data_IF_834154647821
#
_entry.id   IF_834154647821
#
_cell.length_a   1.000
_cell.length_b   1.000
_cell.length_c   1.000
_cell.angle_alpha   90.00
_cell.angle_beta   90.00
_cell.angle_gamma   90.00
#
_symmetry.space_group_name_H-M   'P 1'
#
loop_
_entity.id
_entity.type
_entity.pdbx_description
1 polymer ?
#
# COMPACT_ATOMS: atom_id res chain seq x y z
N UNK A 1 21.45 -24.29 18.56
CA UNK A 1 20.04 -24.40 18.55
C UNK A 1 20.56 -24.44 16.92
N UNK A 2 19.96 -24.87 16.19
CA UNK A 2 20.38 -23.94 14.62
C UNK A 2 19.47 -22.97 14.61
N UNK A 3 20.15 -22.36 14.02
CA UNK A 3 19.59 -20.81 13.64
C UNK A 3 18.67 -21.67 12.22
N UNK A 4 17.76 -20.44 11.97
CA UNK A 4 16.55 -20.73 10.76
C UNK A 4 17.32 -20.34 8.97
N UNK A 5 18.63 -19.97 9.34
CA UNK A 5 19.65 -19.96 8.11
C UNK A 5 19.99 -21.06 7.47
N UNK A 6 20.42 -21.92 8.94
CA UNK A 6 21.30 -23.11 8.90
C UNK A 6 20.05 -23.79 8.42
N UNK A 7 18.83 -23.65 8.78
CA UNK A 7 18.26 -24.76 8.66
C UNK A 7 17.45 -24.66 7.16
N UNK A 8 17.49 -23.44 6.62
CA UNK A 8 16.94 -23.16 5.07
C UNK A 8 17.89 -23.48 4.30
N UNK A 9 20.09 -23.70 4.46
CA UNK A 9 20.63 -23.79 3.66
C UNK A 9 20.89 -25.42 3.81
N UNK A 10 20.83 -25.95 4.79
CA UNK A 10 20.59 -27.13 4.73
C UNK A 10 19.65 -28.48 3.98
N UNK A 11 19.91 -28.65 2.67
CA UNK A 11 19.32 -29.84 2.36
C UNK A 11 19.00 -31.31 2.81
N UNK A 12 19.69 -31.32 4.03
CA UNK A 12 19.30 -32.39 5.04
C UNK A 12 19.13 -32.60 6.57
N UNK A 13 17.98 -31.09 6.56
CA UNK A 13 17.39 -30.28 7.56
C UNK A 13 16.67 -31.70 7.58
N UNK A 14 16.37 -32.09 9.23
CA UNK A 14 15.44 -32.80 10.02
C UNK A 14 14.33 -32.02 10.65
N UNK A 15 13.44 -33.12 10.85
CA UNK A 15 12.26 -32.44 11.28
C UNK A 15 12.11 -32.18 12.78
N UNK A 16 13.50 -32.60 13.34
CA UNK A 16 13.87 -31.75 14.61
C UNK A 16 14.49 -30.84 14.97
N UNK A 17 15.06 -30.38 13.74
CA UNK A 17 15.96 -29.33 13.45
C UNK A 17 14.84 -27.57 13.24
N UNK A 18 13.99 -28.77 12.60
CA UNK A 18 12.68 -27.32 12.45
C UNK A 18 11.97 -27.16 13.34
N UNK A 19 11.90 -28.01 14.50
CA UNK A 19 11.26 -27.71 15.72
C UNK A 19 11.92 -27.25 16.30
N UNK A 20 13.11 -27.18 16.71
CA UNK A 20 13.98 -26.32 17.53
C UNK A 20 14.30 -24.73 16.99
N UNK A 21 14.44 -24.68 15.65
CA UNK A 21 13.79 -23.30 15.30
C UNK A 21 12.52 -22.81 15.20
N UNK A 22 10.87 -23.48 14.98
CA UNK A 22 9.76 -23.12 15.78
C UNK A 22 9.87 -22.18 17.27
N UNK A 23 10.13 -23.35 17.92
CA UNK A 23 9.97 -22.98 19.48
C UNK A 23 10.80 -21.83 19.94
N UNK A 24 12.23 -21.85 19.40
CA UNK A 24 12.92 -20.55 19.42
C UNK A 24 12.75 -19.49 18.63
N UNK A 25 11.44 -19.51 17.40
CA UNK A 25 10.73 -18.28 17.01
C UNK A 25 9.73 -17.58 18.20
N UNK A 26 9.07 -18.93 18.52
CA UNK A 26 7.78 -19.03 19.11
C UNK A 26 8.05 -18.16 20.90
N UNK A 27 9.42 -18.69 21.59
CA UNK A 27 10.17 -17.89 22.37
C UNK A 27 10.49 -16.49 22.42
N UNK A 28 10.94 -16.11 21.39
CA UNK A 28 11.44 -14.64 21.00
C UNK A 28 10.43 -13.72 20.73
N UNK A 29 9.18 -14.57 20.03
CA UNK A 29 7.52 -13.49 20.27
C UNK A 29 7.25 -13.40 21.19
N UNK A 30 6.81 -14.12 22.21
CA UNK A 30 6.37 -14.42 23.33
C UNK A 30 7.36 -13.02 24.37
N UNK A 31 8.57 -13.74 24.71
CA UNK A 31 9.83 -12.45 25.17
C UNK A 31 9.42 -10.71 24.58
N UNK A 32 9.22 -10.90 23.03
CA UNK A 32 8.61 -9.29 22.75
C UNK A 32 7.25 -8.79 23.03
N UNK A 33 6.46 -10.07 23.15
CA UNK A 33 5.08 -9.56 23.80
C UNK A 33 5.23 -9.19 24.68
N UNK A 34 5.93 -9.87 25.97
CA UNK A 34 6.19 -9.03 27.21
C UNK A 34 6.79 -8.06 27.65
N UNK A 35 7.77 -7.53 26.70
CA UNK A 35 8.51 -6.25 26.92
C UNK A 35 7.31 -5.13 26.07
N UNK A 36 6.47 -5.85 25.40
CA UNK A 36 5.43 -5.34 25.00
C UNK A 36 4.26 -4.63 25.84
N UNK A 37 4.11 -5.49 26.82
CA UNK A 37 3.14 -5.31 27.92
C UNK A 37 3.57 -4.36 29.03
N UNK A 38 4.94 -4.23 29.18
CA UNK A 38 5.72 -3.65 29.85
C UNK A 38 5.87 -2.20 29.70
N UNK A 39 5.78 -2.30 28.31
CA UNK A 39 6.01 -0.67 27.84
C UNK A 39 5.04 -0.03 27.35
N UNK A 40 5.32 1.99 27.42
CA UNK A 40 3.78 1.98 26.97
C UNK A 40 3.68 2.19 25.31
N UNK A 41 2.36 1.59 24.80
CA UNK A 41 2.25 1.31 23.75
C UNK A 41 2.17 1.99 22.69
N UNK A 42 2.96 2.02 20.97
CA UNK A 42 1.95 3.45 19.91
C UNK A 42 1.87 2.32 19.10
N UNK A 43 2.20 1.17 18.80
CA UNK A 43 1.38 0.89 17.63
C UNK A 43 3.16 0.87 16.19
N UNK A 44 3.37 0.37 15.29
CA UNK A 44 2.43 -0.70 14.41
C UNK A 44 3.36 -1.97 13.94
N UNK A 45 4.49 -2.35 14.86
CA UNK A 45 5.12 -3.17 14.31
C UNK A 45 5.51 -4.80 15.26
N UNK A 46 4.51 -5.51 15.40
CA UNK A 46 4.40 -6.59 15.86
C UNK A 46 4.19 -7.79 14.27
N UNK A 47 3.83 -7.24 13.30
CA UNK A 47 3.41 -8.15 12.26
C UNK A 47 4.75 -8.70 11.72
N UNK A 48 6.05 -8.47 11.50
CA UNK A 48 7.29 -8.57 11.13
C UNK A 48 7.07 -10.08 12.03
N UNK A 49 7.65 -10.02 12.78
CA UNK A 49 8.08 -11.60 14.27
C UNK A 49 6.89 -12.43 13.61
N UNK A 50 5.81 -11.74 14.11
CA UNK A 50 4.67 -13.31 13.85
C UNK A 50 4.45 -13.63 11.83
N UNK A 51 4.73 -12.79 11.30
CA UNK A 51 4.75 -13.20 9.57
C UNK A 51 5.96 -13.97 9.77
N UNK A 52 7.25 -14.00 10.47
CA UNK A 52 8.23 -15.07 10.05
C UNK A 52 7.90 -16.01 10.99
N UNK A 53 7.27 -16.23 12.15
CA UNK A 53 6.40 -17.38 12.82
C UNK A 53 5.57 -18.01 11.96
N UNK A 54 4.78 -17.86 11.59
CA UNK A 54 3.88 -18.26 10.48
C UNK A 54 4.54 -19.05 9.31
N UNK A 55 5.88 -18.35 8.96
CA UNK A 55 6.14 -18.69 7.87
C UNK A 55 7.37 -20.01 8.25
N UNK A 56 7.77 -19.99 9.14
CA UNK A 56 8.75 -20.65 9.86
C UNK A 56 7.85 -22.40 10.66
N UNK A 57 6.55 -22.17 10.87
CA UNK A 57 5.75 -23.29 11.41
C UNK A 57 5.30 -24.29 9.92
N UNK A 58 4.75 -22.92 8.49
CA UNK A 58 4.30 -23.44 7.66
C UNK A 58 5.77 -24.13 7.13
N UNK A 59 6.35 -23.62 6.84
CA UNK A 59 8.19 -24.46 6.23
C UNK A 59 8.48 -25.20 7.10
N UNK A 60 8.35 -25.80 8.59
CA UNK A 60 8.94 -26.38 8.77
C UNK A 60 8.10 -27.95 8.72
N UNK A 61 7.27 -27.87 7.99
CA UNK A 61 5.87 -28.63 6.97
C UNK A 61 6.33 -29.03 6.09
N UNK A 62 6.54 -28.42 5.20
CA UNK A 62 6.89 -28.03 4.17
C UNK A 62 8.43 -28.38 3.37
N UNK A 63 9.31 -27.91 4.17
CA UNK A 63 10.96 -27.98 3.58
C UNK A 63 11.41 -29.54 3.64
N UNK A 64 11.44 -30.31 4.56
CA UNK A 64 11.67 -31.71 5.05
C UNK A 64 10.68 -32.79 4.23
N UNK A 65 9.75 -32.49 3.29
CA UNK A 65 9.31 -32.86 2.13
C UNK A 65 9.81 -32.34 0.77
N UNK A 66 9.86 -31.23 0.27
CA UNK A 66 10.54 -30.15 -0.70
C UNK A 66 11.73 -29.18 -0.47
N UNK A 67 12.29 -30.01 -1.78
CA UNK A 67 13.73 -28.57 -1.48
C UNK A 67 13.75 -27.76 -2.51
N UNK A 68 12.82 -27.57 -3.07
CA UNK A 68 12.13 -26.65 -4.05
C UNK A 68 12.25 -25.37 -3.67
N UNK A 69 12.56 -24.24 -3.62
CA UNK A 69 12.63 -22.51 -2.76
C UNK A 69 11.37 -22.38 -3.44
N UNK A 70 10.84 -22.47 -4.80
CA UNK A 70 9.52 -21.96 -5.66
C UNK A 70 8.66 -22.71 -4.89
N UNK A 71 8.72 -24.04 -4.22
CA UNK A 71 7.42 -24.91 -3.45
C UNK A 71 7.24 -24.40 -1.90
N UNK A 72 8.45 -24.14 -1.27
CA UNK A 72 8.22 -23.81 0.09
C UNK A 72 8.11 -22.42 -0.35
N UNK A 73 7.79 -21.26 -0.76
CA UNK A 73 7.80 -20.06 -1.17
C UNK A 73 6.23 -20.24 -1.14
N UNK A 74 5.41 -20.87 -2.37
CA UNK A 74 4.35 -21.25 -2.18
C UNK A 74 3.48 -21.66 -1.51
N UNK A 75 4.16 -22.79 -0.38
CA UNK A 75 3.17 -23.46 0.70
C UNK A 75 3.55 -22.75 2.12
N UNK A 76 4.24 -22.19 2.10
CA UNK A 76 5.55 -21.75 3.51
C UNK A 76 4.89 -19.85 3.26
N UNK A 77 4.49 -19.64 2.26
CA UNK A 77 4.68 -18.14 2.32
C UNK A 77 3.05 -17.92 2.55
N UNK A 78 2.24 -16.97 3.42
CA UNK A 78 0.94 -16.58 3.52
C UNK A 78 0.54 -16.29 1.73
N UNK A 79 -0.44 -16.49 1.32
CA UNK A 79 -0.98 -16.19 0.14
C UNK A 79 -1.22 -14.54 -0.40
N UNK A 80 -2.03 -13.98 0.79
CA UNK A 80 -1.63 -12.42 0.99
C UNK A 80 -0.18 -11.66 1.05
N UNK A 81 0.69 -12.05 1.52
CA UNK A 81 1.75 -11.51 1.24
C UNK A 81 2.40 -11.48 -0.17
N UNK A 82 2.05 -12.90 -0.78
CA UNK A 82 2.48 -13.01 -2.08
C UNK A 82 1.76 -12.03 -3.27
N UNK A 83 0.23 -12.06 -2.78
CA UNK A 83 -0.44 -11.16 -3.60
C UNK A 83 -0.06 -9.46 -3.03
N UNK A 84 0.30 -9.01 -2.28
CA UNK A 84 1.39 -7.65 -2.14
C UNK A 84 2.12 -7.37 -2.65
N UNK A 85 3.31 -8.41 -2.60
CA UNK A 85 4.52 -8.17 -3.69
C UNK A 85 4.27 -8.58 -4.51
N UNK A 86 2.85 -9.34 -5.51
CA UNK A 86 2.97 -9.05 -6.59
C UNK A 86 2.03 -7.79 -7.57
N UNK A 87 1.28 -7.38 -6.42
CA UNK A 87 0.38 -6.49 -6.62
C UNK A 87 1.39 -4.98 -6.32
N UNK A 88 2.42 -4.85 -5.70
CA UNK A 88 3.73 -3.99 -6.12
C UNK A 88 4.21 -3.98 -7.58
N UNK A 89 4.54 -5.38 -8.07
CA UNK A 89 4.60 -5.25 -9.55
C UNK A 89 3.64 -5.03 -10.33
N UNK A 90 2.68 -5.04 -10.20
CA UNK A 90 1.48 -4.24 -10.80
C UNK A 90 1.68 -2.89 -10.89
N UNK A 91 2.29 -2.56 -9.52
CA UNK A 91 2.30 -0.61 -9.06
C UNK A 91 3.13 0.04 -10.21
N UNK A 92 4.87 -0.66 -10.23
CA UNK A 92 5.46 -0.51 -11.09
C UNK A 92 4.94 -0.01 -12.69
N UNK A 93 4.68 -1.16 -13.28
CA UNK A 93 3.93 -0.89 -14.40
C UNK A 93 2.99 -0.35 -14.61
N UNK A 94 2.18 -0.13 -13.80
CA UNK A 94 1.05 1.29 -13.82
C UNK A 94 2.22 2.55 -13.77
N UNK A 95 2.67 2.80 -12.75
CA UNK A 95 3.17 4.24 -12.15
C UNK A 95 4.73 4.62 -13.87
N UNK A 96 4.85 3.59 -14.58
CA UNK A 96 5.75 4.08 -15.54
C UNK A 96 4.58 4.44 -16.58
N UNK A 97 4.11 3.43 -16.84
CA UNK A 97 2.48 3.81 -17.90
C UNK A 97 2.51 5.34 -17.57
N UNK A 98 1.61 5.48 -16.42
CA UNK A 98 1.06 6.81 -16.04
C UNK A 98 2.07 7.79 -16.24
N UNK A 99 3.10 8.21 -15.87
CA UNK A 99 4.48 8.74 -16.04
C UNK A 99 4.84 9.03 -17.26
N UNK A 100 4.48 7.97 -18.34
CA UNK A 100 4.39 8.22 -19.78
C UNK A 100 3.66 8.64 -20.58
N UNK A 101 2.47 8.09 -20.10
CA UNK A 101 0.94 9.37 -20.35
C UNK A 101 1.10 10.54 -19.96
N UNK A 102 1.87 10.96 -18.82
CA UNK A 102 1.92 12.40 -18.32
C UNK A 102 2.58 13.03 -19.15
N UNK A 103 3.77 12.77 -19.42
CA UNK A 103 5.17 13.08 -20.15
C UNK A 103 3.92 13.26 -21.94
N UNK A 104 3.58 12.58 -22.20
CA UNK A 104 3.38 12.54 -23.19
C UNK A 104 1.71 13.65 -23.83
N UNK A 105 0.80 13.36 -22.99
CA UNK A 105 -0.30 14.20 -23.15
C UNK A 105 -0.63 15.66 -21.81
N UNK A 106 0.23 15.58 -20.82
CA UNK A 106 0.19 16.55 -19.59
C UNK A 106 -0.90 16.51 -18.95
N UNK A 107 -1.70 17.78 -19.16
CA UNK A 107 -2.32 17.82 -18.03
C UNK A 107 -4.07 17.81 -18.52
N UNK A 108 -4.11 17.43 -19.89
CA UNK A 108 -5.43 17.61 -20.88
C UNK A 108 -5.65 15.78 -21.37
N UNK A 109 -6.67 16.14 -21.52
CA UNK A 109 -7.23 14.56 -22.48
C UNK A 109 -6.96 14.45 -23.65
N UNK A 110 -6.30 13.71 -24.31
CA UNK A 110 -6.17 13.29 -25.16
C UNK A 110 -6.95 12.41 -25.96
N UNK A 111 -6.54 12.13 -27.53
CA UNK A 111 -6.93 10.97 -28.22
C UNK A 111 -6.43 9.57 -27.77
N UNK A 112 -7.20 8.78 -28.08
CA UNK A 112 -6.57 7.16 -27.48
C UNK A 112 -6.53 6.83 -26.00
N UNK A 113 -6.80 7.93 -25.31
CA UNK A 113 -7.19 7.94 -23.46
C UNK A 113 -8.41 6.73 -23.45
N UNK A 114 -8.21 6.21 -22.60
CA UNK A 114 -9.55 5.63 -21.64
C UNK A 114 -9.93 6.20 -20.44
N UNK A 115 -11.48 6.94 -21.02
CA UNK A 115 -12.23 7.49 -20.33
C UNK A 115 -13.28 7.15 -19.33
N UNK A 116 -13.41 6.76 -18.31
CA UNK A 116 -14.91 6.38 -17.96
C UNK A 116 -16.11 7.63 -17.83
N UNK A 117 -16.63 6.94 -18.42
CA UNK A 117 -17.73 7.45 -19.00
C UNK A 117 -18.58 7.88 -17.55
N UNK A 118 -19.12 8.70 -17.15
CA UNK A 118 -19.60 8.94 -16.09
C UNK A 118 -21.68 10.04 -16.76
N UNK A 119 -22.27 9.27 -16.17
CA UNK A 119 -23.88 10.14 -15.92
C UNK A 119 -23.49 11.30 -14.91
N UNK A 120 -23.52 11.99 -15.42
CA UNK A 120 -23.12 13.83 -14.79
C UNK A 120 -24.38 13.69 -13.87
N UNK A 121 -25.53 13.56 -14.53
CA UNK A 121 -27.19 13.76 -13.83
C UNK A 121 -27.39 13.04 -12.57
N UNK A 122 -26.39 11.89 -12.53
CA UNK A 122 -26.71 10.96 -11.36
C UNK A 122 -26.10 11.51 -9.62
N UNK A 123 -26.59 11.81 -9.01
CA UNK A 123 -26.68 12.30 -7.44
C UNK A 123 -25.92 11.28 -6.77
N UNK A 124 -26.40 9.60 -6.99
CA UNK A 124 -26.23 8.45 -6.72
C UNK A 124 -24.66 7.65 -6.37
N UNK A 125 -24.27 7.57 -5.30
CA UNK A 125 -22.81 7.00 -5.32
C UNK A 125 -22.70 6.00 -6.12
N UNK A 126 -21.78 5.97 -6.80
CA UNK A 126 -21.21 5.47 -8.20
C UNK A 126 -21.23 4.23 -7.84
N UNK A 127 -21.77 3.39 -8.28
CA UNK A 127 -21.98 1.92 -8.05
C UNK A 127 -20.69 0.96 -8.08
N UNK A 128 -20.85 -0.40 -7.73
CA UNK A 128 -19.31 -0.96 -7.60
C UNK A 128 -19.03 -0.93 -8.76
N UNK A 129 -18.02 -0.89 -8.85
CA UNK A 129 -17.06 -0.91 -10.33
C UNK A 129 -16.15 -1.88 -10.52
N UNK A 130 -16.72 -3.03 -10.78
CA UNK A 130 -16.04 -4.37 -10.69
C UNK A 130 -14.56 -4.08 -11.88
N UNK A 131 -14.47 -3.36 -12.98
CA UNK A 131 -13.25 -3.26 -13.34
C UNK A 131 -12.51 -1.63 -12.86
N UNK A 132 -12.63 -1.37 -11.75
CA UNK A 132 -11.89 -0.43 -11.43
C UNK A 132 -10.52 -0.99 -10.29
N UNK A 133 -9.33 -0.67 -10.23
CA UNK A 133 -8.60 -0.83 -9.04
C UNK A 133 -8.56 -0.44 -7.36
N UNK A 134 -9.32 -0.89 -6.58
CA UNK A 134 -9.98 -0.57 -4.77
C UNK A 134 -9.09 -1.42 -4.21
N UNK A 135 -7.76 -2.03 -4.60
CA UNK A 135 -6.58 -2.27 -3.55
C UNK A 135 -6.46 -1.59 -2.74
N UNK A 136 -6.54 -1.95 -1.23
CA UNK A 136 -6.02 -0.98 -0.24
C UNK A 136 -4.73 -2.03 0.21
N UNK A 137 -3.31 -1.68 -0.01
CA UNK A 137 -2.40 -2.59 0.81
C UNK A 137 -2.50 -2.50 2.33
N UNK A 138 -1.54 -3.68 2.53
CA UNK A 138 -1.87 -4.04 4.76
C UNK A 138 -1.10 -2.68 5.17
N UNK A 139 -0.47 -1.68 4.77
CA UNK A 139 0.18 -0.88 5.24
C UNK A 139 -0.91 0.03 5.69
N UNK A 140 -1.83 0.48 4.55
CA UNK A 140 -2.78 1.20 4.12
C UNK A 140 -4.25 0.78 5.19
N UNK A 141 -4.52 -0.59 5.22
CA UNK A 141 -5.39 -1.14 6.28
C UNK A 141 -4.88 -0.72 8.01
N UNK A 142 -5.95 0.01 8.72
CA UNK A 142 -6.20 0.89 9.49
C UNK A 142 -5.61 -0.31 10.59
N UNK A 143 -6.12 -1.54 10.34
CA UNK A 143 -5.98 -3.02 11.30
C UNK A 143 -4.84 -3.80 10.51
N UNK A 144 -4.10 -3.35 9.98
CA UNK A 144 -2.81 -3.75 8.89
C UNK A 144 -2.15 -4.56 9.41
N UNK A 145 -2.39 -5.79 10.15
CA UNK A 145 -1.76 -7.38 10.45
C UNK A 145 -2.08 -7.82 8.46
N UNK A 146 -1.05 -8.15 8.21
CA UNK A 146 -0.82 -8.94 6.64
C UNK A 146 -1.60 -9.86 7.07
N UNK A 147 -2.10 -10.53 8.50
CA UNK A 147 -2.95 -11.74 8.80
C UNK A 147 -4.53 -11.47 9.11
N UNK A 148 -4.54 -10.14 8.70
CA UNK A 148 -6.24 -9.90 9.12
C UNK A 148 -7.08 -10.76 7.66
N UNK A 149 -8.20 -11.26 8.57
CA UNK A 149 -9.08 -11.20 7.53
C UNK A 149 -10.25 -10.33 6.69
N UNK A 150 -9.47 -9.33 7.35
CA UNK A 150 -10.10 -7.96 6.53
C UNK A 150 -9.59 -7.78 5.36
N UNK A 151 -8.55 -8.53 4.68
CA UNK A 151 -7.84 -8.13 3.23
C UNK A 151 -8.83 -8.93 2.17
N UNK A 152 -8.82 -8.11 0.98
CA UNK A 152 -9.98 -8.75 0.23
C UNK A 152 -9.11 -9.86 -0.75
N UNK A 153 -8.99 -11.09 -0.51
CA UNK A 153 -8.94 -12.06 -1.11
C UNK A 153 -8.71 -12.23 -2.80
N UNK A 154 -7.87 -11.74 -3.16
CA UNK A 154 -8.14 -11.74 -4.94
C UNK A 154 -8.05 -12.63 -5.54
N UNK A 155 -6.96 -13.67 -5.14
CA UNK A 155 -6.97 -14.98 -5.76
C UNK A 155 -8.74 -15.88 -5.94
N UNK A 156 -9.97 -15.61 -4.97
CA UNK A 156 -10.95 -15.91 -4.88
C UNK A 156 -11.51 -15.72 -5.91
N UNK A 157 -11.78 -14.51 -6.72
CA UNK A 157 -12.52 -14.23 -7.89
C UNK A 157 -12.11 -15.01 -9.28
N UNK A 158 -13.17 -15.91 -9.35
CA UNK A 158 -13.08 -16.44 -10.81
C UNK A 158 -13.13 -15.55 -12.30
N UNK A 159 -12.98 -15.88 -13.06
CA UNK A 159 -13.10 -15.24 -14.19
C UNK A 159 -14.95 -14.83 -14.57
N UNK A 160 -15.61 -16.20 -14.41
CA UNK A 160 -16.86 -15.89 -14.53
C UNK A 160 -17.40 -14.60 -13.49
N UNK A 161 -17.02 -14.80 -12.32
CA UNK A 161 -17.57 -14.33 -11.30
C UNK A 161 -17.26 -12.67 -11.80
N UNK A 162 -15.95 -12.11 -12.04
CA UNK A 162 -15.56 -10.94 -12.86
C UNK A 162 -16.58 -10.58 -13.98
N UNK A 163 -16.73 -11.68 -15.12
CA UNK A 163 -17.57 -11.29 -15.82
C UNK A 163 -19.28 -11.07 -15.41
N UNK A 164 -19.74 -12.04 -14.53
CA UNK A 164 -21.13 -12.06 -14.14
C UNK A 164 -20.99 -10.58 -13.62
N UNK A 165 -19.41 -9.54 -12.53
CA UNK A 165 -20.22 -8.95 -11.47
C UNK A 165 -20.39 -7.32 -12.94
N UNK A 166 -22.03 -6.95 -12.74
CA UNK A 166 -22.38 -5.75 -13.37
C UNK A 166 -21.20 -4.51 -13.26
N UNK A 167 -20.55 -4.24 -14.45
CA UNK A 167 -19.67 -2.68 -14.37
C UNK A 167 -20.83 -1.81 -14.56
N UNK A 168 -21.15 -1.02 -13.80
CA UNK A 168 -22.22 0.11 -13.98
C UNK A 168 -21.55 1.09 -15.02
N UNK A 169 -20.17 1.40 -15.05
CA UNK A 169 -18.91 2.30 -15.39
C UNK A 169 -19.29 1.70 -16.96
N UNK A 170 -19.87 2.68 -18.11
CA UNK A 170 -19.04 2.52 -18.99
C UNK A 170 -17.78 3.24 -19.34
N UNK A 171 -17.17 2.36 -19.93
CA UNK A 171 -15.49 3.04 -20.53
C UNK A 171 -15.76 3.21 -22.07
N UNK A 172 -14.93 4.51 -22.02
CA UNK A 172 -15.00 4.57 -23.95
C UNK A 172 -13.38 5.26 -23.85
N UNK A 173 -12.87 4.66 -25.39
CA UNK A 173 -11.63 5.78 -25.71
C UNK A 173 -11.38 6.15 -26.79
N UNK A 174 -10.99 7.56 -26.13
CA UNK A 174 -11.59 8.75 -27.06
C UNK A 174 -11.01 8.50 -28.36
N UNK A 175 -11.84 9.35 -29.30
CA UNK A 175 -11.43 8.68 -30.94
C UNK A 175 -10.97 10.26 -31.23
N UNK A 176 -11.69 10.96 -30.87
CA UNK A 176 -10.80 12.62 -31.48
C UNK A 176 -10.86 13.73 -30.73
N UNK A 177 -10.67 15.06 -31.34
CA UNK A 177 -10.19 16.05 -30.32
C UNK A 177 -10.96 16.92 -30.14
N UNK A 178 -12.31 17.10 -30.46
CA UNK A 178 -13.28 17.37 -29.92
C UNK A 178 -14.42 16.54 -28.83
N UNK A 179 -14.69 15.22 -29.00
CA UNK A 179 -14.19 14.69 -28.03
C UNK A 179 -13.77 14.49 -26.50
N UNK A 180 -12.57 14.76 -26.99
CA UNK A 180 -10.92 14.83 -25.42
C UNK A 180 -11.88 16.14 -24.93
N UNK A 181 -12.24 17.06 -25.69
CA UNK A 181 -12.76 18.30 -25.01
C UNK A 181 -13.64 18.14 -23.69
N UNK A 182 -14.56 17.31 -23.90
CA UNK A 182 -15.63 16.80 -23.16
C UNK A 182 -15.23 16.39 -21.63
N UNK A 183 -13.91 16.08 -21.48
CA UNK A 183 -13.90 15.00 -20.46
C UNK A 183 -12.48 15.95 -20.03
N UNK A 184 -12.42 15.55 -18.13
CA UNK A 184 -11.38 15.64 -17.50
C UNK A 184 -10.24 14.99 -17.04
N UNK A 185 -9.18 15.22 -17.02
CA UNK A 185 -8.49 14.29 -16.98
C UNK A 185 -8.44 13.54 -15.72
N UNK A 186 -9.20 14.00 -14.40
CA UNK A 186 -9.96 12.85 -13.61
C UNK A 186 -10.94 11.81 -14.47
N UNK A 187 -11.28 11.82 -15.52
CA UNK A 187 -12.24 10.76 -15.88
C UNK A 187 -11.25 9.97 -16.79
N UNK A 188 -9.97 10.39 -17.36
CA UNK A 188 -8.90 9.24 -17.52
C UNK A 188 -8.22 8.07 -16.36
N UNK A 189 -8.63 7.10 -17.06
CA UNK A 189 -8.14 5.76 -16.71
C UNK A 189 -6.79 4.69 -17.60
N UNK A 190 -6.27 4.39 -16.74
CA UNK A 190 -4.88 3.62 -17.01
C UNK A 190 -5.13 2.45 -16.81
N UNK A 191 -4.93 1.05 -17.49
CA UNK A 191 -5.51 -0.40 -17.56
C UNK A 191 -3.88 -0.67 -16.18
N UNK A 192 -4.35 -1.28 -15.51
CA UNK A 192 -3.14 -2.29 -14.60
C UNK A 192 -2.89 -3.63 -15.50
N UNK A 193 -1.52 -4.24 -15.20
CA UNK A 193 -1.10 -5.51 -15.50
C UNK A 193 -1.45 -6.28 -14.83
N UNK A 194 -1.83 -7.37 -14.55
CA UNK A 194 -2.44 -8.42 -13.66
C UNK A 194 -3.06 -9.91 -14.39
N UNK A 195 -3.47 -10.63 -13.70
CA UNK A 195 -4.32 -11.95 -14.37
C UNK A 195 -5.85 -11.29 -15.11
N UNK A 196 -5.83 -12.37 -16.07
CA UNK A 196 -6.98 -11.64 -16.81
C UNK A 196 -6.74 -10.51 -17.71
N UNK A 197 -5.63 -10.18 -18.21
CA UNK A 197 -5.42 -8.82 -18.90
C UNK A 197 -5.81 -8.68 -20.32
N UNK A 198 -5.47 -10.10 -20.93
CA UNK A 198 -6.37 -10.02 -22.28
C UNK A 198 -8.14 -9.70 -21.68
N UNK A 199 -8.99 -9.63 -20.80
CA UNK A 199 -10.36 -9.41 -20.75
C UNK A 199 -10.44 -8.32 -20.34
N UNK A 200 -9.36 -7.37 -19.74
CA UNK A 200 -10.05 -6.15 -19.63
C UNK A 200 -10.70 -5.28 -20.80
N UNK A 201 -11.92 -4.59 -20.75
CA UNK A 201 -12.49 -4.20 -22.28
C UNK A 201 -11.83 -2.73 -22.72
N UNK A 202 -11.90 -2.84 -24.18
CA UNK A 202 -10.86 -1.95 -24.83
C UNK A 202 -9.32 -2.38 -24.86
N UNK A 203 -8.97 -3.05 -24.32
CA UNK A 203 -7.58 -3.73 -25.08
C UNK A 203 -7.74 -3.66 -26.06
N UNK A 204 -7.20 -3.85 -26.98
CA UNK A 204 -6.76 -4.30 -28.52
C UNK A 204 -5.33 -3.96 -28.95
N UNK A 205 -4.88 -5.60 -29.06
CA UNK A 205 -3.80 -5.60 -30.26
C UNK A 205 -3.11 -4.62 -30.90
N UNK A 206 -4.59 -4.07 -31.84
CA UNK A 206 -4.57 -2.99 -33.09
C UNK A 206 -4.31 -1.63 -32.39
N UNK A 207 -2.93 -1.41 -32.37
CA UNK A 207 -2.37 -0.46 -32.12
C UNK A 207 -2.60 0.65 -31.19
N UNK A 208 -3.17 0.79 -30.30
CA UNK A 208 -3.50 1.44 -29.17
C UNK A 208 -2.96 1.46 -28.10
N UNK A 209 -2.48 0.03 -27.54
CA UNK A 209 -2.03 -0.72 -26.53
C UNK A 209 -0.73 -1.31 -26.87
N UNK A 210 0.09 -1.00 -28.00
CA UNK A 210 1.37 -1.29 -27.81
C UNK A 210 1.94 -0.67 -27.00
N UNK A 211 1.93 0.52 -26.18
CA UNK A 211 3.09 1.25 -25.09
C UNK A 211 2.85 0.03 -23.95
N UNK A 212 1.77 -0.27 -23.67
CA UNK A 212 1.19 -0.83 -22.29
C UNK A 212 1.87 -2.42 -22.67
N UNK A 213 1.82 -3.05 -23.82
CA UNK A 213 2.62 -3.84 -23.96
C UNK A 213 3.83 -4.34 -23.87
N UNK A 214 4.46 -3.48 -24.77
CA UNK A 214 5.69 -2.82 -24.43
C UNK A 214 6.49 -2.63 -23.46
N UNK A 215 5.83 -1.99 -22.71
CA UNK A 215 6.21 -1.55 -20.80
C UNK A 215 6.72 -3.02 -20.26
N UNK A 216 5.21 -4.09 -20.52
CA UNK A 216 5.11 -4.80 -19.85
C UNK A 216 6.85 -5.80 -20.30
N UNK A 217 6.71 -6.27 -21.11
CA UNK A 217 7.69 -6.95 -21.89
C UNK A 217 9.14 -6.09 -21.31
N UNK A 218 9.71 -4.67 -21.22
CA UNK A 218 10.48 -4.01 -20.65
C UNK A 218 10.10 -4.67 -19.10
N UNK A 219 9.71 -4.47 -18.54
CA UNK A 219 9.62 -4.57 -16.79
C UNK A 219 9.30 -5.65 -16.43
N UNK A 220 9.62 -6.98 -17.48
CA UNK A 220 9.69 -8.48 -17.83
C UNK A 220 8.36 -9.00 -16.26
N UNK A 221 7.18 -8.07 -16.52
CA UNK A 221 6.17 -8.50 -15.54
C UNK A 221 4.88 -9.23 -16.27
N UNK A 222 4.96 -9.95 -17.95
CA UNK A 222 4.19 -10.47 -18.52
C UNK A 222 3.93 -12.07 -18.08
N UNK A 223 4.68 -12.23 -17.28
CA UNK A 223 4.09 -14.06 -16.39
C UNK A 223 3.00 -13.44 -15.23
N UNK A 224 3.01 -12.46 -15.15
CA UNK A 224 1.54 -11.86 -13.77
C UNK A 224 0.48 -12.28 -14.63
N UNK A 225 0.07 -12.33 -15.74
CA UNK A 225 -1.02 -12.93 -16.66
C UNK A 225 -1.37 -14.11 -16.38
N UNK A 226 -0.39 -15.07 -16.16
CA UNK A 226 -0.67 -16.64 -15.97
C UNK A 226 -0.50 -16.68 -14.25
N UNK A 227 -0.15 -15.96 -13.37
CA UNK A 227 0.16 -16.11 -12.22
C UNK A 227 -1.29 -16.07 -11.53
N UNK A 228 -1.45 -17.69 -10.76
CA UNK A 228 -2.92 -17.28 -9.62
C UNK A 228 -2.57 -16.44 -8.89
N UNK A 229 -1.87 -16.08 -8.23
CA UNK A 229 -1.80 -15.23 -6.77
C UNK A 229 -1.67 -13.98 -7.90
N UNK A 230 -1.15 -13.36 -8.69
CA UNK A 230 -1.72 -11.57 -9.17
C UNK A 230 -2.72 -11.46 -9.09
N UNK A 231 -2.64 -9.96 -9.05
CA UNK A 231 -3.54 -9.34 -8.69
C UNK A 231 -4.86 -9.29 -10.20
N UNK A 232 -6.05 -8.97 -10.14
CA UNK A 232 -6.72 -8.98 -11.73
C UNK A 232 -5.95 -7.98 -12.27
N UNK A 233 -5.88 -7.83 -13.72
CA UNK A 233 -6.05 -6.68 -14.35
C UNK A 233 -7.53 -5.67 -14.12
N UNK A 234 -7.40 -4.51 -14.06
CA UNK A 234 -8.15 -3.23 -13.62
C UNK A 234 -7.99 -2.20 -14.54
N UNK A 235 -8.47 -1.08 -13.90
CA UNK A 235 -8.35 0.71 -14.67
C UNK A 235 -8.57 1.07 -13.07
N UNK A 236 -7.17 2.30 -12.72
CA UNK A 236 -6.99 2.82 -11.85
C UNK A 236 -7.28 4.88 -12.80
N UNK A 237 -7.83 5.18 -12.04
CA UNK A 237 -7.40 6.44 -12.67
C UNK A 237 -6.44 7.01 -12.54
N UNK A 238 -5.61 7.58 -13.78
CA UNK A 238 -4.52 8.91 -13.79
C UNK A 238 -4.53 9.57 -12.58
N UNK A 239 -5.39 10.29 -12.43
CA UNK A 239 -5.57 11.55 -11.56
C UNK A 239 -6.83 11.45 -10.11
N UNK A 240 -6.48 11.54 -9.29
CA UNK A 240 -7.53 11.44 -7.77
C UNK A 240 -7.22 12.65 -7.02
N UNK A 241 -7.98 13.07 -6.80
CA UNK A 241 -7.83 14.80 -5.94
C UNK A 241 -8.80 14.05 -4.74
N UNK A 242 -8.03 14.41 -3.76
CA UNK A 242 -8.15 14.50 -1.99
C UNK A 242 -9.91 15.37 -2.05
N UNK A 243 -10.34 14.68 -1.08
CA UNK A 243 -11.79 15.65 -1.03
C UNK A 243 -11.71 15.65 0.36
N UNK A 244 -12.46 16.93 0.92
CA UNK A 244 -12.95 17.59 2.57
C UNK A 244 -11.35 17.43 3.16
N UNK A 245 -10.68 18.37 2.42
CA UNK A 245 -9.24 19.17 2.79
C UNK A 245 -9.20 19.89 3.83
N UNK A 246 -8.72 20.13 5.02
CA UNK A 246 -8.44 20.83 5.87
C UNK A 246 -6.73 20.61 6.42
N UNK A 247 -6.42 21.98 6.91
CA UNK A 247 -4.91 21.95 7.65
C UNK A 247 -4.80 23.15 8.43
N UNK A 248 -3.52 22.60 9.56
CA UNK A 248 -3.33 23.74 10.58
C UNK A 248 -1.89 24.12 10.43
N UNK A 249 -1.69 25.02 10.88
CA UNK A 249 -0.08 25.55 10.58
C UNK A 249 0.39 25.82 11.75
N UNK A 250 1.57 25.44 12.92
CA UNK A 250 1.80 25.80 13.67
C UNK A 250 3.13 25.88 14.16
N UNK A 251 3.78 27.53 14.29
CA UNK A 251 4.92 27.27 14.92
C UNK A 251 5.25 27.47 16.35
N UNK A 252 5.41 26.89 17.18
CA UNK A 252 4.64 27.00 18.49
C UNK A 252 5.59 27.72 19.45
N UNK A 253 6.98 27.79 18.87
CA UNK A 253 8.47 29.01 18.97
C UNK A 253 8.00 29.65 18.95
N UNK A 254 7.59 30.24 17.75
CA UNK A 254 7.47 31.77 17.53
C UNK A 254 5.56 32.28 17.89
N UNK A 255 5.19 31.45 18.61
CA UNK A 255 3.69 31.75 19.10
C UNK A 255 2.97 31.97 17.97
N UNK A 256 2.98 31.34 16.68
CA UNK A 256 2.37 31.81 15.61
C UNK A 256 1.39 30.62 15.05
N UNK A 257 0.52 30.75 14.38
CA UNK A 257 -0.38 29.92 13.91
C UNK A 257 -1.35 30.28 12.57
N UNK A 258 -1.59 28.99 12.25
CA UNK A 258 -2.65 29.56 10.93
C UNK A 258 -4.13 28.72 10.54
N UNK A 259 -4.98 29.44 11.14
CA UNK A 259 -6.63 28.26 10.70
C UNK A 259 -7.20 29.20 9.53
N UNK A 260 -7.37 28.06 8.49
CA UNK A 260 -8.19 28.78 7.07
C UNK A 260 -9.67 28.63 7.62
N UNK A 261 -10.07 27.38 7.71
CA UNK A 261 -11.65 26.69 7.76
C UNK A 261 -12.06 26.52 9.61
N UNK A 262 -13.25 26.18 9.26
CA UNK A 262 -13.35 25.21 10.69
C UNK A 262 -13.06 24.05 10.89
N UNK A 263 -12.48 23.20 9.76
CA UNK A 263 -11.69 22.00 10.10
C UNK A 263 -10.04 22.54 10.53
N UNK A 264 -9.25 23.50 10.44
CA UNK A 264 -8.13 24.01 11.18
C UNK A 264 -8.34 24.06 12.50
N UNK A 265 -9.30 24.86 12.90
CA UNK A 265 -10.01 24.73 14.38
C UNK A 265 -10.28 23.26 14.85
N UNK A 266 -10.89 22.53 14.02
CA UNK A 266 -10.64 21.07 14.81
C UNK A 266 -9.71 20.60 14.38
N UNK A 267 -8.57 20.85 14.01
CA UNK A 267 -7.67 20.52 13.66
C UNK A 267 -6.46 20.77 14.92
N UNK A 268 -6.65 22.13 15.57
CA UNK A 268 -6.01 22.42 16.43
C UNK A 268 -6.68 21.91 17.66
N UNK A 269 -7.93 21.72 18.07
CA UNK A 269 -8.45 21.23 19.28
C UNK A 269 -7.84 20.27 19.56
N UNK A 270 -7.31 19.38 18.18
CA UNK A 270 -7.26 17.60 18.60
C UNK A 270 -5.47 17.72 18.61
N UNK A 271 -4.96 19.04 18.88
CA UNK A 271 -3.48 18.69 19.04
C UNK A 271 -3.39 18.43 20.45
N UNK A 272 -2.00 17.90 20.83
CA UNK A 272 -1.66 17.66 21.63
C UNK A 272 -0.05 16.73 22.14
N UNK A 273 0.64 17.29 23.14
CA UNK A 273 2.00 16.82 23.02
C UNK A 273 1.91 15.53 23.56
N UNK A 274 2.94 14.85 22.70
CA UNK A 274 3.12 13.00 23.72
C UNK A 274 4.09 13.29 24.70
N UNK A 275 4.41 12.15 25.47
CA UNK A 275 4.88 11.82 26.27
C UNK A 275 7.08 12.30 26.18
N UNK A 276 7.04 12.29 24.70
CA UNK A 276 8.80 12.98 24.39
C UNK A 276 8.18 14.39 23.94
N UNK A 277 7.02 15.44 24.43
CA UNK A 277 7.40 16.37 23.76
C UNK A 277 6.96 17.21 22.41
N UNK A 278 6.67 16.36 21.91
CA UNK A 278 6.39 16.07 20.41
C UNK A 278 4.90 16.72 20.36
N UNK A 279 4.54 17.67 19.05
CA UNK A 279 3.12 18.25 18.57
C UNK A 279 2.52 16.99 17.96
N UNK A 280 1.26 16.38 18.26
CA UNK A 280 1.10 15.00 17.56
C UNK A 280 -0.90 15.25 17.25
N UNK A 281 -1.05 14.72 16.43
CA UNK A 281 -2.93 15.16 16.26
C UNK A 281 -3.95 13.74 16.70
N UNK A 282 -4.54 13.78 17.60
CA UNK A 282 -5.25 12.94 17.78
C UNK A 282 -5.89 12.30 16.80
N UNK A 283 -5.43 10.98 16.03
CA UNK A 283 -6.29 10.61 14.62
C UNK A 283 -7.53 10.14 15.25
N UNK A 284 -8.73 9.98 14.42
CA UNK A 284 -10.04 9.59 14.73
C UNK A 284 -9.89 8.25 15.09
N UNK A 285 -9.17 7.10 14.98
CA UNK A 285 -8.71 5.79 15.21
C UNK A 285 -8.37 6.07 16.49
N UNK A 286 -7.60 6.59 17.14
CA UNK A 286 -6.58 6.95 18.36
C UNK A 286 -8.16 7.13 19.28
N UNK A 287 -9.18 8.03 19.14
CA UNK A 287 -10.30 8.15 20.20
C UNK A 287 -11.13 7.05 20.10
N UNK A 288 -10.83 5.96 18.84
CA UNK A 288 -11.81 4.41 18.93
C UNK A 288 -11.25 3.44 19.70
N UNK A 289 -9.91 3.87 19.55
CA UNK A 289 -8.85 1.81 19.99
C UNK A 289 -8.18 2.76 21.24
N UNK A 290 -7.64 4.02 21.76
CA UNK A 290 -6.53 4.29 22.74
C UNK A 290 -5.82 4.11 22.18
N UNK A 291 -5.58 3.64 21.13
CA UNK A 291 -3.68 3.52 19.89
C UNK A 291 -3.60 4.41 19.28
N UNK A 292 -2.84 5.58 19.41
CA UNK A 292 -1.92 6.28 18.52
C UNK A 292 -1.17 5.33 17.13
N UNK A 293 -1.64 6.28 16.21
CA UNK A 293 -0.73 5.53 14.99
C UNK A 293 0.57 5.97 15.24
N UNK A 294 1.10 5.48 15.65
CA UNK A 294 2.96 6.25 15.13
C UNK A 294 3.92 4.88 15.57
N UNK A 295 3.72 4.30 14.08
CA UNK A 295 4.49 2.88 14.28
C UNK A 295 6.10 2.99 14.85
N UNK A 296 6.18 2.53 16.08
CA UNK A 296 7.44 2.82 16.42
C UNK A 296 7.64 1.87 18.14
N UNK A 297 7.52 0.71 17.71
CA UNK A 297 6.99 -0.69 18.38
C UNK A 297 8.56 -1.21 18.22
N UNK A 298 9.41 -1.03 17.09
CA UNK A 298 10.59 -1.54 16.92
C UNK A 298 12.02 -1.10 17.60
N UNK A 299 11.88 0.46 18.29
CA UNK A 299 13.00 1.16 18.82
C UNK A 299 13.39 0.84 20.09
N UNK A 300 14.14 -0.08 20.35
CA UNK A 300 13.95 -0.88 21.83
C UNK A 300 15.15 0.19 22.36
N UNK A 301 16.04 0.84 22.05
CA UNK A 301 17.31 1.97 22.79
C UNK A 301 16.40 3.40 22.48
N UNK A 302 16.85 3.84 24.00
CA UNK A 302 16.76 5.42 23.77
C UNK A 302 17.86 6.20 23.09
N UNK A 303 18.67 5.46 22.70
CA UNK A 303 19.45 6.31 21.94
C UNK A 303 19.05 6.35 20.36
N UNK A 304 18.75 5.27 19.76
CA UNK A 304 18.01 4.45 18.19
C UNK A 304 16.72 5.36 18.42
N UNK A 305 15.67 5.42 19.49
CA UNK A 305 14.73 6.26 19.79
C UNK A 305 14.60 7.46 20.07
N UNK A 306 15.82 8.43 20.38
CA UNK A 306 16.19 10.09 20.22
C UNK A 306 16.51 10.13 18.69
N UNK A 307 17.80 9.18 17.96
CA UNK A 307 17.83 9.29 16.22
C UNK A 307 16.51 9.53 15.91
N UNK A 308 15.23 8.85 15.75
CA UNK A 308 14.59 8.68 15.42
C UNK A 308 13.39 10.28 15.47
N UNK A 309 13.46 10.74 16.84
CA UNK A 309 12.62 11.79 17.13
C UNK A 309 13.40 12.60 16.55
N UNK A 310 14.18 12.92 16.05
CA UNK A 310 15.55 14.17 15.83
C UNK A 310 14.29 14.86 14.94
N UNK A 311 14.22 14.46 13.54
CA UNK A 311 13.57 14.90 12.75
C UNK A 311 11.85 15.72 12.96
N UNK A 312 11.55 14.74 14.39
CA UNK A 312 10.36 15.37 14.67
C UNK A 312 10.40 16.74 15.84
N UNK A 313 11.72 16.98 16.19
CA UNK A 313 12.19 17.12 17.36
C UNK A 313 12.61 18.63 16.82
N UNK A 314 12.93 18.66 15.50
CA UNK A 314 13.65 19.67 14.83
C UNK A 314 12.58 21.07 15.27
N UNK A 315 13.15 22.05 15.25
CA UNK A 315 12.67 23.54 15.36
C UNK A 315 11.72 24.15 13.91
N UNK A 316 10.43 24.28 13.74
CA UNK A 316 9.93 24.48 12.61
C UNK A 316 8.53 24.52 12.73
N UNK A 317 8.31 25.31 11.74
CA UNK A 317 6.45 24.62 11.60
C UNK A 317 6.12 23.46 11.16
N UNK A 318 4.99 22.91 12.16
CA UNK A 318 4.43 22.16 11.77
C UNK A 318 2.77 22.54 11.25
N UNK A 319 2.79 20.94 9.82
CA UNK A 319 1.84 21.38 9.55
C UNK A 319 0.93 20.13 9.76
N UNK A 320 -0.94 20.30 9.67
CA UNK A 320 -1.46 18.82 9.81
C UNK A 320 -2.58 19.02 8.89
N UNK A 321 -2.41 17.83 8.52
CA UNK A 321 -3.85 17.76 7.08
C UNK A 321 -4.64 16.89 7.26
N UNK A 322 -5.69 17.05 7.28
CA UNK A 322 -7.00 16.26 7.11
C UNK A 322 -7.34 16.20 5.50
N UNK A 323 -7.92 14.95 4.92
CA UNK A 323 -8.13 14.93 3.52
C UNK A 323 -8.89 13.60 3.64
N UNK A 324 -9.50 13.40 2.65
CA UNK A 324 -10.06 11.94 2.33
C UNK A 324 -9.61 11.58 0.96
N UNK A 325 -9.12 10.26 0.60
CA UNK A 325 -8.61 9.71 -0.50
C UNK A 325 -10.11 8.57 -0.89
N UNK A 326 -9.82 8.47 -2.24
CA UNK A 326 -10.92 6.94 -2.73
C UNK A 326 -10.07 6.22 -2.31
N UNK A 327 -9.91 4.59 -2.46
CA UNK A 327 -9.48 3.27 -2.19
C UNK A 327 -8.43 3.12 -3.39
N UNK A 328 -7.55 2.53 -2.90
CA UNK A 328 -6.37 2.66 -3.77
C UNK A 328 -5.38 4.01 -4.00
N UNK A 329 -5.81 4.54 -3.36
CA UNK A 329 -4.93 6.12 -3.27
C UNK A 329 -3.75 5.67 -1.88
N UNK A 330 -3.05 6.57 -2.22
CA UNK A 330 -1.59 6.64 -1.26
C UNK A 330 -1.42 8.10 -0.95
N UNK A 331 -1.89 8.42 0.93
CA UNK A 331 -1.68 9.62 1.22
C UNK A 331 -0.14 10.51 0.88
N UNK A 332 0.25 9.77 0.87
CA UNK A 332 2.01 9.78 0.32
C UNK A 332 2.25 10.30 -1.09
N UNK A 333 1.59 10.19 -1.92
CA UNK A 333 1.46 10.47 -3.48
C UNK A 333 1.05 11.72 -3.06
N UNK A 334 -0.47 12.50 -2.28
CA UNK A 334 -0.88 13.65 -2.63
C UNK A 334 0.16 14.96 -1.65
N UNK A 335 1.03 13.92 -0.51
CA UNK A 335 1.61 14.80 0.18
C UNK A 335 3.12 15.53 -0.90
N UNK A 336 3.25 14.34 -1.35
CA UNK A 336 4.55 14.56 -2.55
C UNK A 336 4.15 15.66 -3.42
N UNK A 337 3.28 15.43 -4.27
CA UNK A 337 2.91 16.47 -5.35
C UNK A 337 2.62 17.99 -4.27
N UNK A 338 2.01 18.45 -3.47
CA UNK A 338 1.90 19.33 -2.09
C UNK A 338 3.13 20.01 -2.21
N UNK A 339 3.96 19.35 -1.72
CA UNK A 339 4.94 20.09 -0.87
C UNK A 339 7.04 19.05 -1.75
N UNK A 340 6.56 19.45 -3.05
CA UNK A 340 7.59 18.53 -3.71
C UNK A 340 8.55 17.77 -2.70
N UNK A 341 8.13 16.88 -1.98
CA UNK A 341 9.15 16.24 -0.94
C UNK A 341 9.68 15.15 -1.94
N UNK A 342 10.74 14.95 -1.37
CA UNK A 342 11.58 13.79 -2.08
C UNK A 342 11.37 12.22 -0.73
N UNK A 343 10.46 11.46 -1.80
CA UNK A 343 10.37 10.17 -0.56
C UNK A 343 11.43 10.08 -0.15
N UNK A 344 11.39 9.79 1.58
CA UNK A 344 12.75 9.22 2.35
C UNK A 344 13.19 7.70 1.69
N UNK A 345 14.39 7.44 1.91
CA UNK A 345 14.89 6.45 0.91
C UNK A 345 13.99 5.29 1.58
N UNK A 346 13.25 4.10 1.10
CA UNK A 346 13.43 3.26 1.96
C UNK A 346 14.68 2.54 2.68
N UNK A 347 15.72 2.35 2.03
CA UNK A 347 16.99 1.86 2.41
C UNK A 347 17.47 2.78 3.35
N UNK A 348 17.01 3.98 3.56
CA UNK A 348 17.12 4.53 4.51
C UNK A 348 16.64 4.56 6.01
N UNK A 349 15.38 3.59 5.47
CA UNK A 349 14.62 3.08 7.08
C UNK A 349 15.01 1.77 7.12
N UNK A 350 15.53 1.17 6.28
CA UNK A 350 15.65 -0.63 6.55
C UNK A 350 17.18 -0.50 7.29
N UNK A 351 18.05 1.02 6.79
CA UNK A 351 19.36 0.78 7.99
C UNK A 351 19.54 1.33 9.27
N UNK A 352 18.25 1.85 9.44
CA UNK A 352 17.65 2.48 10.46
C UNK A 352 17.07 1.75 11.58
N UNK A 353 16.73 0.18 10.94
CA UNK A 353 15.94 -0.55 11.46
C UNK A 353 16.91 -1.88 11.85
N UNK A 354 18.01 -2.28 10.77
CA UNK A 354 19.07 -2.79 11.23
C UNK A 354 20.42 -2.10 11.66
N UNK A 355 20.53 -1.15 12.33
CA UNK A 355 21.98 -0.25 12.81
C UNK A 355 21.29 -1.17 14.26
N UNK A 356 22.29 -1.71 14.74
CA UNK A 356 22.73 -2.20 16.26
C UNK A 356 23.16 -1.53 17.20
#
# INVERSE_FOLDING_TARGET
MPVLQEVLASPRSSRRDWSGVVEGMEAAVKCDAQAYARTRQTGVYPPHHDLLLDFVRRAADVAPRHHDSAQIIREAVRPLVLQEALHAITDVHFNALASLRWQRGGDAVAVGDIVRVHDLTSQQPAAADSALDVFVGAADHINGAMLSSAHQEWSALSLEQLRAAPTTAAYRRVATKAEAAQYRLTDVVLPTFGRHVAHLPLMSEEKGDALFATLAKELRVEGLAEMRLAPRAAFRPLLQLPNNMSFYLVDEKRGWDWEEDAGAALLKASLYHDQDGILRYRSPMSRRTGKNMVARLGIRDDTARRFFLKPAQKLGMTCVMQFTLPAGSHATSAIREAFMMATLSPSAIFRLLTAR
#
